data_IF_059250308999
#
_entry.id   IF_059250308999
#
_cell.length_a   1.000
_cell.length_b   1.000
_cell.length_c   1.000
_cell.angle_alpha   90.00
_cell.angle_beta   90.00
_cell.angle_gamma   90.00
#
_symmetry.space_group_name_H-M   'P 1'
#
loop_
_entity.id
_entity.type
_entity.pdbx_description
1 polymer ?
#
# COMPACT_ATOMS: atom_id res chain seq x y z
N UNK A 1 10.64 66.27 40.23
CA UNK A 1 11.56 65.26 39.95
C UNK A 1 11.76 64.25 40.81
N UNK A 2 11.62 63.09 39.70
CA UNK A 2 12.82 62.15 38.76
C UNK A 2 13.39 61.20 39.88
N UNK A 3 12.84 60.34 39.86
CA UNK A 3 13.62 59.01 39.10
C UNK A 3 12.80 57.54 38.56
N UNK A 4 12.00 57.44 37.69
CA UNK A 4 11.78 56.35 37.53
C UNK A 4 12.47 55.54 36.32
N UNK A 5 13.55 54.64 36.84
CA UNK A 5 14.48 54.32 35.89
C UNK A 5 15.20 52.97 36.39
N UNK A 6 14.77 52.06 35.17
CA UNK A 6 15.91 50.70 34.53
C UNK A 6 15.77 49.75 35.90
N UNK A 7 14.86 48.57 35.75
CA UNK A 7 15.43 47.28 36.08
C UNK A 7 15.08 46.55 34.80
N UNK A 8 15.14 46.84 33.72
CA UNK A 8 14.53 45.90 32.35
C UNK A 8 16.11 45.06 32.55
N UNK A 9 15.56 43.68 32.53
CA UNK A 9 15.95 42.84 32.52
C UNK A 9 16.93 42.56 30.89
N UNK A 10 17.97 43.02 31.58
CA UNK A 10 19.16 43.00 30.39
C UNK A 10 19.72 41.62 30.20
N UNK A 11 19.00 40.29 29.41
CA UNK A 11 19.51 39.17 29.10
C UNK A 11 19.51 39.42 27.61
N UNK A 12 20.23 40.47 27.11
CA UNK A 12 20.71 39.99 25.65
C UNK A 12 22.11 39.45 25.75
N UNK A 13 22.05 38.56 25.81
CA UNK A 13 23.64 38.15 25.10
C UNK A 13 23.77 38.30 23.49
N UNK A 14 24.21 39.24 22.90
CA UNK A 14 23.93 39.09 21.35
C UNK A 14 24.75 37.80 21.13
N UNK A 15 23.90 37.01 20.27
CA UNK A 15 25.20 35.54 19.74
C UNK A 15 25.97 36.26 18.62
N UNK A 16 26.89 35.83 18.52
CA UNK A 16 27.83 36.29 17.85
C UNK A 16 27.18 35.49 16.16
N UNK A 17 28.20 36.02 15.16
CA UNK A 17 26.98 35.98 13.92
C UNK A 17 27.29 33.99 13.81
N UNK A 18 28.50 33.80 13.75
CA UNK A 18 28.84 32.03 13.92
C UNK A 18 27.60 31.21 14.83
N UNK A 19 27.59 31.72 16.26
CA UNK A 19 26.35 30.99 16.40
C UNK A 19 24.74 31.04 16.46
N UNK A 20 24.66 32.23 15.81
CA UNK A 20 23.39 32.90 14.85
C UNK A 20 23.42 31.81 13.40
N UNK A 21 24.34 31.42 12.87
CA UNK A 21 24.45 30.49 11.36
C UNK A 21 24.35 29.62 12.38
N UNK A 22 25.14 28.62 13.10
CA UNK A 22 24.88 27.41 13.61
C UNK A 22 22.93 26.73 14.12
N UNK A 23 22.97 28.17 14.97
CA UNK A 23 21.31 27.78 15.49
C UNK A 23 20.23 27.79 14.13
N UNK A 24 20.30 28.09 13.14
CA UNK A 24 20.00 28.51 11.63
C UNK A 24 19.79 26.98 11.12
N UNK A 25 20.78 26.58 11.25
CA UNK A 25 21.23 25.06 10.25
C UNK A 25 20.72 24.03 11.82
N UNK A 26 21.07 24.03 12.82
CA UNK A 26 20.41 23.46 14.07
C UNK A 26 18.81 23.10 13.39
N UNK A 27 18.16 24.62 13.15
CA UNK A 27 16.56 24.67 12.75
C UNK A 27 15.63 24.12 11.54
N UNK A 28 17.01 24.47 10.62
CA UNK A 28 17.17 23.73 9.56
C UNK A 28 16.21 22.11 8.87
N UNK A 29 17.74 21.89 10.19
CA UNK A 29 17.58 20.34 10.19
C UNK A 29 16.45 19.80 10.59
N UNK A 30 16.01 20.41 11.88
CA UNK A 30 14.99 19.60 12.87
C UNK A 30 13.78 20.00 11.86
N UNK A 31 13.38 20.73 11.20
CA UNK A 31 12.46 21.47 10.38
C UNK A 31 12.46 20.50 8.70
N UNK A 32 13.28 19.87 8.62
CA UNK A 32 13.50 18.66 7.50
C UNK A 32 13.40 17.32 8.07
N UNK A 33 13.53 17.20 9.35
CA UNK A 33 13.16 15.85 9.71
C UNK A 33 11.53 16.37 9.98
N UNK A 34 11.08 17.08 10.56
CA UNK A 34 10.11 17.29 10.61
C UNK A 34 8.68 17.21 9.24
N UNK A 35 9.18 17.86 8.36
CA UNK A 35 8.92 17.06 6.58
C UNK A 35 9.10 16.05 6.42
N UNK A 36 9.85 15.41 7.06
CA UNK A 36 10.54 13.69 6.70
C UNK A 36 9.69 12.91 7.44
N UNK A 37 9.42 13.00 8.80
CA UNK A 37 8.37 12.01 9.59
C UNK A 37 6.83 12.53 9.70
N UNK A 38 6.30 11.27 9.66
CA UNK A 38 4.71 11.76 9.87
C UNK A 38 4.27 12.02 10.98
N UNK A 39 3.54 13.86 10.75
CA UNK A 39 3.72 14.76 12.25
C UNK A 39 2.02 14.70 11.68
N UNK A 40 0.97 14.97 12.34
CA UNK A 40 -0.26 15.66 12.72
C UNK A 40 0.06 17.18 13.22
N UNK A 41 -0.50 18.32 12.95
CA UNK A 41 -0.65 19.12 13.37
C UNK A 41 -2.01 19.54 14.39
N UNK A 42 -2.11 19.79 15.40
CA UNK A 42 -2.59 20.25 16.60
C UNK A 42 -2.00 21.61 17.10
N UNK A 43 -3.64 22.65 16.96
CA UNK A 43 -2.97 24.03 17.34
C UNK A 43 -2.04 24.96 16.60
N UNK A 44 -1.51 24.48 15.12
CA UNK A 44 -0.21 24.61 14.33
C UNK A 44 1.06 24.65 14.97
N UNK A 45 0.93 23.11 15.87
CA UNK A 45 2.22 22.86 16.22
C UNK A 45 2.29 21.36 15.61
N UNK A 46 3.28 20.83 14.89
CA UNK A 46 3.88 19.78 14.66
C UNK A 46 4.02 18.58 15.36
N UNK A 47 3.38 17.70 15.81
CA UNK A 47 3.53 16.61 16.95
C UNK A 47 3.74 15.31 15.90
N UNK A 48 4.45 14.54 16.74
CA UNK A 48 5.15 13.30 16.15
C UNK A 48 3.48 12.50 16.23
N UNK A 49 2.96 11.54 15.33
CA UNK A 49 2.27 10.58 15.43
C UNK A 49 2.67 9.71 16.59
N UNK A 50 1.46 9.22 17.59
CA UNK A 50 1.79 7.89 18.39
C UNK A 50 1.96 6.57 17.60
N UNK A 51 2.95 5.23 18.01
CA UNK A 51 2.81 4.12 17.73
C UNK A 51 1.14 3.93 16.94
N UNK A 52 0.79 4.04 17.81
CA UNK A 52 -0.66 3.58 17.39
C UNK A 52 -1.63 4.47 16.60
N UNK A 53 -1.23 5.62 16.01
CA UNK A 53 -1.68 6.62 14.76
C UNK A 53 -1.27 6.43 13.94
N UNK A 54 0.36 5.92 14.27
CA UNK A 54 1.29 5.52 12.91
C UNK A 54 1.45 3.89 12.36
N UNK A 55 0.71 3.16 13.00
CA UNK A 55 -0.29 2.00 12.73
C UNK A 55 -1.33 2.52 12.15
N UNK A 56 -2.06 2.77 12.29
CA UNK A 56 -3.29 3.65 11.95
C UNK A 56 -3.48 4.15 10.62
N UNK A 57 -2.48 4.88 10.40
CA UNK A 57 -2.41 5.81 9.12
C UNK A 57 -1.76 4.23 7.65
N UNK A 58 -0.91 3.42 8.05
CA UNK A 58 -0.51 2.67 7.40
C UNK A 58 -1.04 1.28 7.03
N UNK A 59 -2.30 1.83 7.73
CA UNK A 59 -3.23 0.07 8.25
C UNK A 59 -3.77 0.07 6.38
N UNK A 60 -3.78 -0.81 5.70
CA UNK A 60 -3.91 -1.15 4.26
C UNK A 60 -5.16 -0.56 4.43
N UNK A 61 -6.20 0.55 3.59
CA UNK A 61 -7.98 0.52 3.50
C UNK A 61 -8.26 -0.91 3.03
N UNK A 62 -8.68 -1.29 3.91
CA UNK A 62 -9.81 -2.82 3.55
C UNK A 62 -10.74 -2.80 2.05
N UNK A 63 -10.74 -1.43 1.71
CA UNK A 63 -11.42 -1.38 0.40
C UNK A 63 -10.28 -1.82 -0.86
N UNK A 64 -9.42 -0.76 -0.75
CA UNK A 64 -8.35 -1.01 -1.29
C UNK A 64 -7.39 -2.57 -1.60
N UNK A 65 -7.40 -3.50 -0.35
CA UNK A 65 -6.80 -4.31 -0.09
C UNK A 65 -7.14 -5.38 -1.14
N UNK A 66 -8.88 -5.19 -0.82
CA UNK A 66 -10.05 -6.20 -1.80
C UNK A 66 -10.20 -5.98 -3.44
N UNK A 67 -9.40 -5.11 -3.88
CA UNK A 67 -9.34 -4.69 -5.10
C UNK A 67 -8.05 -4.65 -6.08
N UNK A 68 -7.43 -4.65 -4.72
CA UNK A 68 -5.73 -5.52 -5.28
C UNK A 68 -5.89 -7.00 -5.47
N UNK A 69 -6.33 -7.54 -4.16
CA UNK A 69 -6.76 -9.03 -4.51
C UNK A 69 -7.82 -9.07 -5.83
N UNK A 70 -8.76 -8.74 -6.27
CA UNK A 70 -9.58 -9.15 -7.16
C UNK A 70 -8.92 -8.68 -8.21
N UNK A 71 -7.86 -7.53 -8.84
CA UNK A 71 -7.10 -7.66 -9.53
C UNK A 71 -6.28 -8.29 -9.66
N UNK A 72 -5.29 -9.22 -8.87
CA UNK A 72 -4.76 -10.75 -8.78
C UNK A 72 -5.40 -11.54 -9.87
N UNK A 73 -6.28 -11.83 -8.82
CA UNK A 73 -7.15 -13.08 -9.46
C UNK A 73 -8.17 -13.10 -10.30
N UNK A 74 -7.93 -11.62 -11.31
CA UNK A 74 -8.52 -11.44 -12.66
C UNK A 74 -7.07 -11.35 -13.15
N UNK A 75 -5.96 -10.99 -13.10
CA UNK A 75 -4.86 -11.28 -13.90
C UNK A 75 -4.42 -13.10 -14.09
N UNK A 76 -5.13 -14.02 -12.71
CA UNK A 76 -4.55 -15.19 -12.66
C UNK A 76 -5.54 -16.02 -13.96
N UNK A 77 -6.92 -15.72 -13.68
CA UNK A 77 -7.78 -16.23 -14.69
C UNK A 77 -7.27 -15.64 -15.90
N UNK A 78 -6.92 -14.63 -16.10
CA UNK A 78 -6.63 -14.09 -17.67
C UNK A 78 -5.48 -15.38 -18.55
N UNK A 79 -4.33 -14.81 -17.70
CA UNK A 79 -2.95 -16.18 -18.00
C UNK A 79 -3.64 -17.36 -18.10
N UNK A 80 -4.16 -18.13 -17.43
CA UNK A 80 -4.67 -19.36 -18.06
C UNK A 80 -5.99 -19.56 -19.07
N UNK A 81 -6.50 -18.80 -19.15
CA UNK A 81 -7.56 -18.16 -20.58
C UNK A 81 -6.36 -18.04 -21.94
N UNK A 82 -5.44 -17.09 -21.57
CA UNK A 82 -4.45 -17.31 -22.65
C UNK A 82 -3.73 -18.47 -23.03
N UNK A 83 -3.36 -19.31 -21.74
CA UNK A 83 -2.50 -20.47 -21.88
C UNK A 83 -3.85 -21.39 -22.64
N UNK A 84 -4.79 -21.53 -22.74
CA UNK A 84 -6.20 -22.62 -22.96
C UNK A 84 -6.27 -21.88 -24.58
N UNK A 85 -6.34 -20.73 -24.93
CA UNK A 85 -6.19 -20.30 -26.02
C UNK A 85 -4.96 -20.52 -27.19
N UNK A 86 -4.14 -20.49 -26.55
CA UNK A 86 -2.86 -20.67 -26.94
C UNK A 86 -2.57 -21.91 -27.52
N UNK A 87 -3.43 -22.96 -26.55
CA UNK A 87 -3.49 -24.20 -26.81
C UNK A 87 -4.79 -24.99 -27.40
N UNK A 88 -5.33 -24.18 -28.36
CA UNK A 88 -6.97 -24.67 -28.52
C UNK A 88 -7.00 -25.67 -29.62
N UNK A 89 -5.74 -25.74 -30.65
CA UNK A 89 -5.91 -26.67 -31.79
C UNK A 89 -5.48 -28.13 -30.86
N UNK A 90 -5.25 -28.32 -29.55
CA UNK A 90 -5.29 -29.40 -28.79
C UNK A 90 -6.84 -30.12 -28.63
N UNK A 91 -7.74 -29.28 -29.32
CA UNK A 91 -9.23 -29.73 -28.80
C UNK A 91 -9.29 -30.33 -30.15
N UNK A 92 -9.18 -29.91 -31.67
CA UNK A 92 -9.11 -30.36 -32.62
C UNK A 92 -8.21 -31.41 -32.89
N UNK A 93 -7.25 -31.40 -32.78
CA UNK A 93 -6.22 -33.00 -32.59
C UNK A 93 -6.54 -34.39 -31.74
N UNK A 94 -7.04 -33.76 -30.14
CA UNK A 94 -7.91 -34.79 -29.53
C UNK A 94 -8.77 -35.89 -29.92
N UNK A 95 -10.06 -34.66 -30.47
CA UNK A 95 -10.95 -35.15 -31.59
C UNK A 95 -10.44 -36.65 -32.60
N UNK A 96 -9.60 -35.64 -33.51
CA UNK A 96 -8.83 -36.07 -34.93
C UNK A 96 -7.89 -37.29 -34.45
N UNK A 97 -6.74 -36.92 -34.26
CA UNK A 97 -5.51 -37.76 -33.38
C UNK A 97 -5.34 -37.31 -31.84
N UNK A 98 -5.64 -38.31 -31.11
CA UNK A 98 -5.75 -38.55 -29.97
C UNK A 98 -4.25 -39.08 -29.13
N UNK A 99 -3.05 -39.16 -30.13
CA UNK A 99 -2.13 -39.61 -29.91
C UNK A 99 -0.54 -38.62 -30.06
N UNK A 100 -1.15 -37.49 -30.52
CA UNK A 100 -0.25 -36.74 -31.77
C UNK A 100 0.36 -35.20 -30.87
N UNK A 101 0.06 -34.99 -29.48
CA UNK A 101 0.45 -33.90 -28.99
C UNK A 101 0.85 -34.24 -27.59
N UNK A 102 1.60 -33.55 -26.85
CA UNK A 102 2.59 -34.17 -25.72
C UNK A 102 1.55 -34.20 -24.75
N UNK A 103 1.52 -35.27 -23.51
CA UNK A 103 0.69 -35.39 -22.96
C UNK A 103 0.36 -34.00 -21.50
N UNK A 104 1.69 -33.44 -21.67
CA UNK A 104 2.13 -32.13 -20.77
C UNK A 104 0.83 -31.35 -21.11
N UNK A 105 0.63 -31.01 -22.68
CA UNK A 105 -0.51 -30.23 -22.81
C UNK A 105 -1.86 -30.58 -22.29
N UNK A 106 -1.75 -31.67 -22.50
CA UNK A 106 -3.32 -32.21 -21.63
C UNK A 106 -3.53 -31.92 -20.40
N UNK A 107 -2.63 -32.35 -19.95
CA UNK A 107 -2.40 -32.13 -17.66
C UNK A 107 -2.53 -30.48 -17.79
N UNK A 108 -1.48 -29.55 -18.50
CA UNK A 108 -1.61 -28.19 -18.22
C UNK A 108 -2.75 -27.66 -18.64
N UNK A 109 -3.36 -27.87 -19.53
CA UNK A 109 -5.22 -27.61 -19.44
C UNK A 109 -6.02 -27.74 -18.82
N UNK A 110 -5.97 -29.28 -18.16
CA UNK A 110 -6.77 -29.50 -17.34
C UNK A 110 -7.07 -28.88 -15.87
N UNK A 111 -5.03 -28.48 -15.98
CA UNK A 111 -5.01 -27.46 -14.46
C UNK A 111 -5.38 -26.44 -14.47
N UNK A 112 -4.99 -25.75 -16.08
CA UNK A 112 -5.56 -24.12 -15.90
C UNK A 112 -7.36 -24.16 -15.93
N UNK A 113 -7.87 -25.41 -16.38
CA UNK A 113 -9.42 -24.80 -16.00
C UNK A 113 -9.90 -25.35 -14.94
N UNK A 114 -9.14 -26.16 -14.05
CA UNK A 114 -9.01 -26.09 -12.46
C UNK A 114 -8.84 -25.30 -11.69
N UNK A 115 -8.06 -24.73 -11.57
CA UNK A 115 -7.41 -23.21 -11.53
C UNK A 115 -8.48 -22.28 -11.66
N UNK A 116 -8.98 -22.13 -12.55
CA UNK A 116 -9.93 -20.86 -13.28
C UNK A 116 -11.47 -21.09 -12.17
N UNK A 117 -11.71 -22.37 -12.17
CA UNK A 117 -13.06 -23.33 -11.37
C UNK A 117 -12.85 -22.55 -9.65
N UNK A 118 -11.74 -22.71 -9.34
CA UNK A 118 -11.08 -22.75 -8.07
C UNK A 118 -11.10 -21.40 -7.74
N UNK A 119 -10.69 -20.61 -8.27
CA UNK A 119 -10.16 -18.91 -8.32
C UNK A 119 -12.21 -18.55 -8.24
N UNK A 120 -12.90 -18.57 -9.18
CA UNK A 120 -14.27 -18.73 -9.81
C UNK A 120 -15.25 -18.92 -8.35
N UNK A 121 -15.25 -20.22 -7.47
CA UNK A 121 -16.01 -20.10 -6.52
C UNK A 121 -15.69 -19.83 -5.21
N UNK A 122 -14.06 -19.65 -5.34
CA UNK A 122 -13.65 -19.19 -3.60
C UNK A 122 -14.19 -17.20 -3.89
N UNK A 123 -14.14 -16.78 -5.46
CA UNK A 123 -14.44 -15.48 -5.11
C UNK A 123 -16.72 -15.35 -4.54
N UNK A 124 -17.18 -16.70 -5.54
CA UNK A 124 -18.79 -16.23 -4.76
C UNK A 124 -18.64 -17.07 -3.41
N UNK A 125 -17.64 -17.55 -2.79
CA UNK A 125 -17.97 -17.93 -1.05
C UNK A 125 -17.74 -16.48 -0.28
N UNK A 126 -16.85 -15.70 -0.73
CA UNK A 126 -16.56 -14.55 -0.22
C UNK A 126 -17.75 -13.57 -0.03
N UNK A 127 -18.23 -13.49 -1.30
CA UNK A 127 -19.18 -12.52 -1.66
C UNK A 127 -20.25 -13.20 -0.55
N UNK A 128 -20.64 -14.33 -0.51
CA UNK A 128 -21.66 -15.25 0.18
C UNK A 128 -21.58 -14.27 1.59
N UNK A 129 -20.55 -14.85 1.96
CA UNK A 129 -20.26 -14.41 3.79
C UNK A 129 -20.30 -13.05 4.05
N UNK A 130 -19.86 -11.92 2.95
CA UNK A 130 -19.87 -10.39 2.93
C UNK A 130 -21.66 -10.04 3.05
N UNK A 131 -22.24 -10.95 2.51
CA UNK A 131 -23.39 -10.84 2.32
C UNK A 131 -24.40 -11.24 3.99
N UNK A 132 -24.09 -12.49 4.11
CA UNK A 132 -24.72 -12.78 5.50
C UNK A 132 -24.02 -12.28 6.89
N UNK A 133 -22.83 -11.72 6.56
CA UNK A 133 -22.49 -10.38 7.85
C UNK A 133 -22.93 -9.23 8.13
N UNK A 134 -24.48 -8.70 7.05
CA UNK A 134 -24.67 -7.72 7.15
C UNK A 134 -26.33 -7.73 7.38
N UNK A 135 -26.53 -9.06 7.94
CA UNK A 135 -27.64 -8.99 8.37
C UNK A 135 -27.74 -9.75 10.12
#
# INVERSE_FOLDING_TARGET
MTNTDQETIENSQELSEEELEQQRLQLEEHHAEIRRSLHKIVDGIPIALTEEEWEEFNRPDPSQEAIDLEIQKNLLINQRRKYLGDTDWYLIREADQPQSYPEEVKNKRNQAREEINLIESSSTMQQLEAFSSNF
#
